data_IF_330278204141
#
_entry.id   IF_330278204141
#
_cell.length_a   1.000
_cell.length_b   1.000
_cell.length_c   1.000
_cell.angle_alpha   90.00
_cell.angle_beta   90.00
_cell.angle_gamma   90.00
#
_symmetry.space_group_name_H-M   'P 1'
#
loop_
_entity.id
_entity.type
_entity.pdbx_description
1 polymer ?
#
# COMPACT_ATOMS: atom_id res chain seq x y z
N UNK A 1 -46.41 -29.92 4.14
CA UNK A 1 -45.03 -30.34 3.35
C UNK A 1 -44.17 -29.91 2.68
N UNK A 2 -44.84 -28.99 1.92
CA UNK A 2 -43.72 -28.02 0.80
C UNK A 2 -42.73 -26.93 0.95
N UNK A 3 -42.08 -27.07 1.95
CA UNK A 3 -41.46 -25.36 2.50
C UNK A 3 -39.73 -26.49 3.30
N UNK A 4 -39.82 -27.51 2.62
CA UNK A 4 -38.25 -28.06 2.54
C UNK A 4 -37.44 -28.31 1.57
N UNK A 5 -38.11 -28.17 0.61
CA UNK A 5 -38.26 -28.24 -1.05
C UNK A 5 -37.36 -27.15 -1.78
N UNK A 6 -37.18 -26.02 -1.10
CA UNK A 6 -36.88 -25.15 -1.50
C UNK A 6 -35.82 -24.89 -0.94
N UNK A 7 -35.34 -24.98 0.12
CA UNK A 7 -34.02 -24.87 0.76
C UNK A 7 -32.75 -25.66 0.05
N UNK A 8 -33.15 -26.94 -0.46
CA UNK A 8 -32.24 -27.46 -1.42
C UNK A 8 -32.36 -27.44 -2.79
N UNK A 9 -31.95 -26.38 -3.38
CA UNK A 9 -31.96 -25.84 -4.09
C UNK A 9 -30.73 -26.17 -4.90
N UNK A 10 -30.42 -26.68 -6.31
CA UNK A 10 -29.50 -27.29 -6.84
C UNK A 10 -28.27 -26.70 -6.51
N UNK A 11 -27.12 -27.51 -6.34
CA UNK A 11 -26.07 -26.92 -6.14
C UNK A 11 -24.95 -26.32 -7.01
N UNK A 12 -26.07 -26.53 -8.14
CA UNK A 12 -25.49 -26.19 -9.59
C UNK A 12 -26.07 -24.64 -9.67
N UNK A 13 -27.11 -24.48 -8.87
CA UNK A 13 -27.71 -22.51 -8.85
C UNK A 13 -27.13 -21.69 -8.10
N UNK A 14 -26.81 -22.51 -7.01
CA UNK A 14 -25.75 -21.63 -5.93
C UNK A 14 -24.25 -21.59 -6.36
N UNK A 15 -23.74 -22.35 -7.17
CA UNK A 15 -22.96 -22.40 -8.04
C UNK A 15 -22.35 -21.06 -9.21
N UNK A 16 -23.46 -21.18 -9.67
CA UNK A 16 -23.72 -19.89 -10.72
C UNK A 16 -24.03 -18.49 -10.34
N UNK A 17 -24.68 -18.67 -8.89
CA UNK A 17 -24.92 -17.00 -8.06
C UNK A 17 -23.51 -16.79 -7.15
N UNK A 18 -22.89 -18.13 -6.65
CA UNK A 18 -21.43 -17.98 -6.52
C UNK A 18 -20.55 -17.37 -7.81
N UNK A 19 -20.04 -17.64 -8.79
CA UNK A 19 -19.81 -17.23 -10.02
C UNK A 19 -20.21 -15.74 -10.46
N UNK A 20 -21.50 -15.34 -10.11
CA UNK A 20 -21.97 -14.24 -10.64
C UNK A 20 -21.78 -13.49 -9.67
N UNK A 21 -21.35 -13.57 -8.29
CA UNK A 21 -20.63 -12.85 -7.22
C UNK A 21 -19.01 -12.42 -7.53
N UNK A 22 -18.47 -13.12 -8.16
CA UNK A 22 -16.89 -12.91 -8.20
C UNK A 22 -16.62 -12.40 -10.02
N UNK A 23 -18.08 -12.12 -10.22
CA UNK A 23 -17.93 -11.64 -11.89
C UNK A 23 -18.45 -9.95 -11.85
N UNK A 24 -18.21 -9.53 -10.80
CA UNK A 24 -18.54 -8.14 -11.11
C UNK A 24 -17.40 -7.42 -11.40
N UNK A 25 -16.65 -7.89 -12.13
CA UNK A 25 -15.12 -7.55 -12.83
C UNK A 25 -15.77 -6.70 -13.88
N UNK A 26 -16.57 -5.37 -13.62
CA UNK A 26 -16.91 -4.42 -14.20
C UNK A 26 -15.84 -3.63 -15.34
N UNK A 27 -15.09 -3.55 -16.38
CA UNK A 27 -14.85 -2.82 -17.56
C UNK A 27 -14.03 -2.54 -16.33
N UNK A 28 -12.43 -2.18 -16.88
CA UNK A 28 -12.09 -1.34 -15.81
C UNK A 28 -12.37 0.48 -15.89
N UNK A 29 -13.04 0.89 -15.19
CA UNK A 29 -13.50 1.92 -15.57
C UNK A 29 -12.20 2.79 -15.07
N UNK A 30 -10.76 3.12 -15.82
CA UNK A 30 -9.74 3.95 -15.62
C UNK A 30 -10.38 4.86 -14.92
N UNK A 31 -11.17 6.06 -15.07
CA UNK A 31 -11.48 6.78 -13.61
C UNK A 31 -12.09 5.72 -12.36
N UNK A 32 -12.68 5.08 -12.36
CA UNK A 32 -12.90 4.42 -10.82
C UNK A 32 -11.38 3.85 -10.20
N UNK A 33 -10.64 3.28 -11.04
CA UNK A 33 -9.30 2.99 -10.94
C UNK A 33 -8.33 3.90 -10.33
N UNK A 34 -8.30 5.29 -10.59
CA UNK A 34 -7.81 6.25 -10.66
C UNK A 34 -8.21 6.62 -9.65
N UNK A 35 -9.53 7.20 -8.77
CA UNK A 35 -10.13 7.31 -7.82
C UNK A 35 -9.72 6.23 -6.82
N UNK A 36 -9.85 5.40 -7.03
CA UNK A 36 -9.93 4.29 -6.13
C UNK A 36 -8.22 4.32 -5.52
N UNK A 37 -7.63 4.27 -6.04
CA UNK A 37 -6.10 3.89 -5.77
C UNK A 37 -5.54 5.06 -5.51
N UNK A 38 -5.92 6.58 -6.05
CA UNK A 38 -5.87 7.77 -5.58
C UNK A 38 -6.11 7.73 -3.62
N UNK A 39 -7.07 7.33 -3.75
CA UNK A 39 -8.18 7.61 -2.37
C UNK A 39 -7.19 6.75 -1.31
N UNK A 40 -6.64 5.49 -1.88
CA UNK A 40 -5.48 4.66 -1.23
C UNK A 40 -4.30 4.85 -0.57
N UNK A 41 -4.02 5.95 -1.58
CA UNK A 41 -2.73 6.18 -1.43
C UNK A 41 -2.55 7.42 -0.35
N UNK A 42 -3.61 7.97 -0.85
CA UNK A 42 -3.81 9.54 -0.39
C UNK A 42 -4.03 9.57 0.84
N UNK A 43 -5.13 8.62 1.14
CA UNK A 43 -5.49 7.70 3.18
C UNK A 43 -4.59 7.65 3.63
N UNK A 44 -3.30 6.50 3.05
CA UNK A 44 -2.10 6.05 3.65
C UNK A 44 -0.87 7.36 3.76
N UNK A 45 -0.89 8.57 3.05
CA UNK A 45 -0.32 9.20 2.72
C UNK A 45 -0.19 10.36 3.82
N UNK A 46 -1.61 10.68 4.32
CA UNK A 46 -2.01 11.97 4.75
C UNK A 46 -1.66 11.76 6.28
N UNK A 47 -0.36 12.76 6.56
CA UNK A 47 0.13 12.88 7.76
C UNK A 47 1.16 11.81 7.90
N UNK A 48 1.87 11.38 6.94
CA UNK A 48 3.14 10.85 6.91
C UNK A 48 4.41 11.66 7.30
N UNK A 49 5.09 11.45 8.63
CA UNK A 49 5.61 12.27 9.61
C UNK A 49 7.26 13.13 8.43
N UNK A 50 7.19 12.74 7.81
CA UNK A 50 8.12 13.36 6.24
C UNK A 50 7.27 14.73 5.86
N UNK A 51 5.86 14.49 5.80
CA UNK A 51 4.99 15.97 5.67
C UNK A 51 4.79 16.86 6.58
N UNK A 52 4.82 16.36 7.68
CA UNK A 52 5.00 17.67 9.02
C UNK A 52 6.44 17.90 9.26
N UNK A 53 7.58 17.31 8.87
CA UNK A 53 9.08 17.40 9.34
C UNK A 53 9.15 18.58 7.95
N UNK A 54 9.08 18.41 6.73
CA UNK A 54 8.59 19.46 5.61
C UNK A 54 8.21 20.48 5.99
N UNK A 55 6.72 20.70 6.82
CA UNK A 55 6.21 21.91 6.77
C UNK A 55 6.30 22.41 7.95
N UNK A 56 7.56 21.90 8.83
CA UNK A 56 8.18 22.67 10.20
C UNK A 56 9.22 23.12 9.90
N UNK A 57 10.35 22.34 8.91
CA UNK A 57 11.16 22.93 7.81
C UNK A 57 11.26 24.08 6.92
N UNK A 58 9.59 24.05 6.59
CA UNK A 58 9.58 25.27 5.60
C UNK A 58 8.84 26.47 6.16
N UNK A 59 8.65 25.93 7.70
CA UNK A 59 7.86 27.16 8.35
C UNK A 59 9.32 27.92 9.12
N UNK A 60 10.32 27.58 9.58
CA UNK A 60 11.19 28.13 10.01
C UNK A 60 12.32 28.47 9.15
N UNK A 61 12.22 27.86 7.88
CA UNK A 61 13.00 28.45 6.58
C UNK A 61 12.78 29.81 6.15
N UNK A 62 13.43 30.92 6.59
CA UNK A 62 12.84 32.29 5.39
C UNK A 62 12.57 32.01 3.88
N UNK A 63 12.61 31.10 3.56
CA UNK A 63 13.07 30.82 1.86
C UNK A 63 12.10 29.05 2.07
N UNK A 64 10.93 29.17 1.44
CA UNK A 64 10.47 27.93 0.83
C UNK A 64 10.55 26.93 0.16
N UNK A 65 11.43 27.56 -1.09
CA UNK A 65 12.22 27.09 -2.43
C UNK A 65 13.43 26.11 -1.95
N UNK A 66 14.11 26.71 -0.84
CA UNK A 66 15.56 25.87 -0.59
C UNK A 66 15.19 24.54 0.24
N UNK A 67 14.17 24.75 0.78
CA UNK A 67 13.26 23.25 1.60
C UNK A 67 12.77 22.52 0.67
N UNK A 68 11.92 23.01 -0.27
CA UNK A 68 11.31 22.10 -1.40
C UNK A 68 12.45 21.59 -2.06
N UNK A 69 14.22 22.42 -2.82
CA UNK A 69 14.28 21.91 -3.78
C UNK A 69 15.75 20.55 -2.54
N UNK A 70 15.78 21.42 -1.54
CA UNK A 70 16.27 20.05 -0.67
C UNK A 70 15.70 19.28 -0.37
N UNK A 71 14.79 19.14 0.14
CA UNK A 71 13.77 17.58 0.64
C UNK A 71 13.59 16.49 -1.05
N UNK A 72 13.47 17.85 -2.23
CA UNK A 72 13.16 17.04 -3.39
C UNK A 72 14.23 16.07 -3.81
N UNK A 73 15.72 16.66 -3.75
CA UNK A 73 16.94 16.34 -3.92
C UNK A 73 17.13 15.46 -2.94
N UNK A 74 16.65 15.22 -2.03
CA UNK A 74 17.15 13.67 -1.21
C UNK A 74 16.10 13.14 -1.02
N UNK A 75 15.26 13.23 -1.65
CA UNK A 75 14.12 12.43 -2.02
C UNK A 75 14.68 11.22 -2.96
N UNK A 76 15.02 12.26 -4.10
CA UNK A 76 15.59 11.61 -5.58
C UNK A 76 16.50 11.16 -5.21
N UNK A 77 17.78 11.43 -4.57
CA UNK A 77 19.06 10.68 -3.87
C UNK A 77 18.42 9.35 -3.76
N UNK A 78 17.75 9.37 -1.91
CA UNK A 78 17.49 8.20 -1.42
C UNK A 78 16.95 7.35 -2.50
N UNK A 79 16.10 7.69 -3.28
CA UNK A 79 15.61 6.71 -4.12
C UNK A 79 16.24 6.02 -5.22
N UNK A 80 17.44 7.16 -5.72
CA UNK A 80 18.41 6.30 -6.44
C UNK A 80 19.46 5.61 -5.68
N UNK A 81 20.05 5.89 -4.56
CA UNK A 81 20.39 4.78 -3.70
C UNK A 81 19.59 3.25 -3.56
N UNK A 82 18.30 3.77 -3.00
CA UNK A 82 17.59 2.40 -2.90
C UNK A 82 17.78 1.28 -4.06
N UNK A 83 17.71 2.02 -5.27
CA UNK A 83 16.85 1.51 -6.34
C UNK A 83 18.53 0.57 -6.85
N UNK A 84 19.91 1.09 -6.40
CA UNK A 84 21.14 0.81 -6.95
C UNK A 84 21.38 -0.19 -5.73
N UNK A 85 20.71 -0.43 -4.48
CA UNK A 85 21.60 -1.04 -3.48
C UNK A 85 20.27 -2.44 -3.75
N UNK A 86 18.83 -2.28 -4.25
CA UNK A 86 17.72 -3.24 -4.42
C UNK A 86 18.22 -3.86 -5.59
N UNK A 87 18.71 -3.52 -6.52
CA UNK A 87 19.13 -3.87 -7.69
C UNK A 87 20.17 -5.09 -7.65
N UNK A 88 21.38 -4.41 -6.65
CA UNK A 88 22.13 -5.49 -6.51
C UNK A 88 21.84 -6.31 -5.64
N UNK A 89 21.34 -6.19 -4.86
CA UNK A 89 20.94 -7.61 -3.69
C UNK A 89 20.38 -8.09 -4.87
N UNK A 90 18.73 -7.98 -5.58
CA UNK A 90 17.74 -8.63 -6.32
C UNK A 90 19.12 -9.36 -7.23
N UNK A 91 19.97 -8.67 -7.89
CA UNK A 91 20.87 -10.08 -8.72
C UNK A 91 21.62 -11.05 -7.46
N UNK A 92 22.12 -10.79 -6.53
CA UNK A 92 22.39 -12.04 -5.75
C UNK A 92 21.44 -12.63 -5.21
N UNK A 93 20.09 -12.11 -4.67
CA UNK A 93 19.50 -13.42 -3.69
C UNK A 93 18.43 -13.80 -4.52
N UNK A 94 18.03 -14.88 -3.64
CA UNK A 94 16.57 -15.59 -4.62
C UNK A 94 15.21 -14.34 -4.32
N UNK A 95 14.23 -14.19 -5.17
CA UNK A 95 13.35 -13.56 -5.30
C UNK A 95 12.35 -14.22 -4.08
N UNK A 96 12.56 -15.18 -3.65
CA UNK A 96 11.67 -15.74 -2.59
C UNK A 96 12.29 -14.95 -0.87
N UNK A 97 13.33 -14.96 -0.94
CA UNK A 97 14.28 -14.71 0.18
C UNK A 97 14.03 -13.27 0.30
N UNK A 98 13.90 -12.44 -1.22
CA UNK A 98 13.74 -10.92 -0.55
C UNK A 98 12.00 -10.83 -0.21
N UNK A 99 11.28 -11.55 -0.66
CA UNK A 99 9.74 -11.24 -0.24
C UNK A 99 9.81 -11.69 0.89
N UNK A 100 10.01 -12.92 1.42
CA UNK A 100 9.88 -13.06 3.53
C UNK A 100 10.90 -11.96 3.90
N UNK A 101 12.06 -11.81 3.41
CA UNK A 101 13.09 -10.45 4.42
C UNK A 101 11.82 -8.89 4.23
N UNK A 102 11.15 -8.57 3.29
CA UNK A 102 10.61 -7.70 3.55
C UNK A 102 9.38 -7.63 4.08
N UNK A 103 8.54 -8.68 4.16
CA UNK A 103 7.49 -9.31 4.77
C UNK A 103 7.73 -9.42 6.29
N UNK A 104 8.97 -9.69 6.55
CA UNK A 104 9.27 -10.31 8.06
C UNK A 104 9.51 -8.49 8.63
N UNK A 105 9.82 -7.90 7.85
CA UNK A 105 10.63 -6.54 8.36
C UNK A 105 9.69 -5.74 8.29
N UNK A 106 8.60 -5.57 7.79
CA UNK A 106 6.97 -4.99 8.12
C UNK A 106 6.58 -5.30 9.16
N UNK A 107 6.33 -6.67 9.27
CA UNK A 107 5.60 -6.95 10.86
C UNK A 107 6.85 -6.73 12.17
N UNK A 108 7.88 -6.67 11.84
CA UNK A 108 8.60 -6.65 13.31
C UNK A 108 8.76 -4.93 12.97
N UNK A 109 8.31 -4.24 11.97
CA UNK A 109 8.55 -2.72 12.61
C UNK A 109 7.08 -2.69 13.20
N UNK A 110 5.82 -3.11 12.50
CA UNK A 110 4.56 -3.00 12.83
C UNK A 110 4.66 -3.75 14.66
N UNK A 111 4.97 -4.62 15.00
CA UNK A 111 5.10 -5.27 16.72
C UNK A 111 6.11 -3.87 17.43
N UNK A 112 7.09 -3.56 16.86
CA UNK A 112 8.45 -2.22 17.50
C UNK A 112 7.33 -1.06 17.95
N UNK A 113 6.82 -0.43 16.64
CA UNK A 113 5.90 -0.08 17.10
C UNK A 113 4.95 0.22 18.11
N UNK A 114 3.98 -1.33 17.73
CA UNK A 114 2.85 -1.70 19.00
C UNK A 114 3.41 -1.57 19.94
N UNK A 115 4.50 -1.83 20.25
CA UNK A 115 5.27 -2.10 21.76
C UNK A 115 5.68 -0.47 22.20
N UNK A 116 6.40 0.10 21.58
CA UNK A 116 6.56 1.42 22.07
C UNK A 116 5.08 2.39 21.69
N UNK A 117 4.21 1.51 21.91
CA UNK A 117 2.84 2.27 21.83
C UNK A 117 2.17 1.99 23.31
N UNK A 118 2.52 0.87 23.90
CA UNK A 118 1.96 0.52 24.84
C UNK A 118 2.73 0.78 26.00
N UNK A 119 4.28 0.79 26.34
CA UNK A 119 4.83 1.40 26.94
C UNK A 119 5.90 2.54 26.80
#
# INVERSE_FOLDING_TARGET
MKSVKSVFKDPASNLSAIADQQQDSAKPNTGKIFVSTFITIFLAEIGDKTQLTTLLMTAESHNPWIVFAGAGSALVLTSFLGVLVGQWLASRISPRTLELAAGSSLLLISVLLFWEVLH
#
